data_IF_274137752596
#
_entry.id   IF_274137752596
#
_cell.length_a   1.000
_cell.length_b   1.000
_cell.length_c   1.000
_cell.angle_alpha   90.00
_cell.angle_beta   90.00
_cell.angle_gamma   90.00
#
_symmetry.space_group_name_H-M   'P 1'
#
loop_
_entity.id
_entity.type
_entity.pdbx_description
1 polymer ?
#
# COMPACT_ATOMS: atom_id res chain seq x y z
N UNK A 1 29.87 88.50 -22.39
CA UNK A 1 28.54 88.31 -21.43
C UNK A 1 28.22 86.64 -21.72
N UNK A 2 27.24 86.47 -20.55
CA UNK A 2 27.48 85.08 -20.53
C UNK A 2 26.14 84.20 -21.48
N UNK A 3 26.99 82.81 -22.00
CA UNK A 3 26.37 82.07 -22.68
C UNK A 3 25.02 81.42 -21.78
N UNK A 4 23.66 81.37 -22.13
CA UNK A 4 22.37 80.25 -20.93
C UNK A 4 23.03 79.20 -20.70
N UNK A 5 22.95 78.29 -20.01
CA UNK A 5 23.24 77.09 -19.49
C UNK A 5 22.14 76.04 -19.87
N UNK A 6 21.72 75.49 -21.08
CA UNK A 6 20.61 74.44 -21.12
C UNK A 6 21.35 73.28 -20.08
N UNK A 7 20.71 72.95 -19.46
CA UNK A 7 20.87 72.24 -17.83
C UNK A 7 19.29 71.53 -17.56
N UNK A 8 18.10 70.99 -18.61
CA UNK A 8 17.15 70.37 -18.05
C UNK A 8 17.21 69.20 -19.57
N UNK A 9 17.51 68.23 -19.69
CA UNK A 9 17.31 67.02 -19.91
C UNK A 9 17.94 65.63 -19.99
N UNK A 10 18.25 65.51 -18.06
CA UNK A 10 19.16 64.74 -17.81
C UNK A 10 17.93 63.59 -17.83
N UNK A 11 17.32 62.08 -18.62
CA UNK A 11 16.81 61.27 -18.96
C UNK A 11 17.34 60.67 -17.73
N UNK A 12 16.35 60.05 -16.64
CA UNK A 12 16.66 58.97 -15.77
C UNK A 12 15.29 58.59 -16.01
N UNK A 13 15.59 57.29 -17.09
CA UNK A 13 14.82 56.21 -16.54
C UNK A 13 14.49 55.84 -15.34
N UNK A 14 13.33 55.65 -14.73
CA UNK A 14 13.25 54.80 -13.91
C UNK A 14 12.47 53.92 -14.35
N UNK A 15 13.20 52.36 -14.39
CA UNK A 15 12.36 51.23 -15.04
C UNK A 15 10.90 51.14 -14.28
N UNK A 16 10.35 50.44 -14.87
CA UNK A 16 8.95 50.08 -13.82
C UNK A 16 9.24 48.39 -13.73
N UNK A 17 9.67 48.23 -12.35
CA UNK A 17 9.75 46.76 -12.04
C UNK A 17 8.15 46.98 -11.75
N UNK A 18 7.69 45.66 -11.89
CA UNK A 18 5.94 45.29 -11.59
C UNK A 18 6.05 45.10 -10.26
N UNK A 19 5.33 45.48 -9.13
CA UNK A 19 5.12 45.36 -7.91
C UNK A 19 5.05 43.65 -7.72
N UNK A 20 5.94 42.90 -7.29
CA UNK A 20 5.75 41.62 -6.50
C UNK A 20 5.05 42.28 -5.55
N UNK A 21 4.13 40.82 -5.05
CA UNK A 21 3.05 41.30 -3.56
C UNK A 21 3.88 41.34 -2.83
N UNK A 22 3.66 42.49 -2.29
CA UNK A 22 5.03 43.05 -1.09
C UNK A 22 4.50 42.07 0.06
N UNK A 23 3.67 41.25 0.41
CA UNK A 23 3.94 39.98 1.17
C UNK A 23 4.94 39.22 1.24
N UNK A 24 5.45 38.56 -0.20
CA UNK A 24 6.73 37.80 -0.56
C UNK A 24 8.41 38.49 0.06
N UNK A 25 8.19 40.18 -0.38
CA UNK A 25 9.44 40.84 0.09
C UNK A 25 9.18 41.00 1.45
N UNK A 26 8.08 41.21 2.58
CA UNK A 26 8.29 40.71 3.91
C UNK A 26 8.34 39.80 4.55
N UNK A 27 8.39 38.93 4.24
CA UNK A 27 8.66 37.40 4.49
C UNK A 27 10.31 37.30 4.59
N UNK A 28 10.84 37.63 3.76
CA UNK A 28 12.35 37.76 3.43
C UNK A 28 13.02 38.41 4.91
N UNK A 29 12.53 39.44 4.94
CA UNK A 29 13.19 41.05 5.78
C UNK A 29 12.66 40.66 7.33
N UNK A 30 11.60 39.07 8.04
CA UNK A 30 11.57 39.26 9.30
C UNK A 30 11.01 39.97 9.65
N UNK A 31 9.91 40.43 8.94
CA UNK A 31 8.98 41.46 9.48
C UNK A 31 7.90 40.88 10.00
N UNK A 32 7.13 40.74 10.97
CA UNK A 32 6.45 40.37 11.85
C UNK A 32 4.82 40.30 10.62
N UNK A 33 4.77 39.66 9.36
CA UNK A 33 3.85 39.14 8.79
C UNK A 33 2.65 38.46 9.22
N UNK A 34 3.41 37.75 9.92
CA UNK A 34 1.77 36.82 10.98
C UNK A 34 0.89 37.39 11.19
N UNK A 35 0.68 38.36 12.14
CA UNK A 35 -0.28 39.11 12.99
C UNK A 35 -1.38 39.76 11.89
N UNK A 36 -1.04 40.72 10.82
CA UNK A 36 -1.92 41.06 9.99
C UNK A 36 -2.57 40.45 9.19
N UNK A 37 -1.96 39.28 8.74
CA UNK A 37 -2.57 38.50 7.62
C UNK A 37 -3.29 37.20 8.37
N UNK A 38 -2.65 36.79 9.73
CA UNK A 38 -3.79 35.98 10.42
C UNK A 38 -5.19 36.46 10.31
N UNK A 39 -5.03 38.00 10.97
CA UNK A 39 -6.15 38.86 11.18
C UNK A 39 -7.02 38.96 10.08
N UNK A 40 -6.51 39.44 8.60
CA UNK A 40 -7.52 38.99 7.46
C UNK A 40 -7.65 37.40 6.84
N UNK A 41 -6.59 36.72 7.25
CA UNK A 41 -6.61 35.50 6.42
C UNK A 41 -7.13 34.51 7.50
N UNK A 42 -7.54 34.26 8.57
CA UNK A 42 -7.61 33.81 9.37
C UNK A 42 -8.42 32.69 9.13
N UNK A 43 -9.62 32.45 8.31
CA UNK A 43 -10.58 31.47 8.01
C UNK A 43 -9.95 30.53 6.81
N UNK A 44 -8.79 31.59 6.22
CA UNK A 44 -8.13 30.53 5.09
C UNK A 44 -7.28 29.64 5.87
N UNK A 45 -6.76 29.96 7.00
CA UNK A 45 -5.48 29.43 7.95
C UNK A 45 -6.11 27.96 8.59
N UNK A 46 -7.58 28.32 9.05
CA UNK A 46 -8.19 27.41 9.68
C UNK A 46 -8.66 26.56 8.91
N UNK A 47 -9.27 26.62 7.67
CA UNK A 47 -9.28 25.69 6.55
C UNK A 47 -7.80 24.53 6.38
N UNK A 48 -6.94 25.61 6.27
CA UNK A 48 -5.76 24.85 5.55
C UNK A 48 -4.89 23.91 6.88
N UNK A 49 -5.14 24.24 8.52
CA UNK A 49 -5.20 23.42 9.69
C UNK A 49 -5.69 22.42 9.63
N UNK A 50 -7.46 22.79 9.26
CA UNK A 50 -7.99 21.45 9.16
C UNK A 50 -7.94 20.26 8.18
N UNK A 51 -7.40 21.03 6.85
CA UNK A 51 -7.35 19.92 5.74
C UNK A 51 -6.02 19.35 5.98
N UNK A 52 -5.15 19.58 6.80
CA UNK A 52 -3.79 19.21 7.41
C UNK A 52 -4.22 17.96 8.25
N UNK A 53 -4.75 18.18 9.05
CA UNK A 53 -5.26 17.71 9.95
C UNK A 53 -5.95 15.97 9.37
N UNK A 54 -6.80 16.58 8.49
CA UNK A 54 -7.66 15.51 7.99
C UNK A 54 -6.47 14.64 6.57
N UNK A 55 -5.45 15.11 6.09
CA UNK A 55 -4.13 14.59 5.74
C UNK A 55 -3.89 13.52 6.49
N UNK A 56 -3.44 13.82 7.97
CA UNK A 56 -2.83 13.14 8.79
C UNK A 56 -3.77 12.35 9.20
N UNK A 57 -4.77 12.45 9.50
CA UNK A 57 -5.62 11.16 9.84
C UNK A 57 -6.21 10.20 8.87
N UNK A 58 -5.90 10.51 7.64
CA UNK A 58 -6.51 9.42 6.07
C UNK A 58 -4.86 9.10 6.34
N UNK A 59 -3.84 9.28 6.07
CA UNK A 59 -2.56 8.57 6.50
C UNK A 59 -2.19 7.62 7.60
N UNK A 60 -3.10 8.49 8.82
CA UNK A 60 -3.16 6.70 9.89
C UNK A 60 -4.29 5.79 9.67
N UNK A 61 -5.28 6.55 9.05
CA UNK A 61 -6.64 4.99 8.85
C UNK A 61 -5.89 4.39 8.01
N UNK A 62 -5.27 4.95 6.72
CA UNK A 62 -4.46 3.55 5.52
C UNK A 62 -3.55 3.14 6.36
N UNK A 63 -2.47 3.29 7.31
CA UNK A 63 -1.18 2.62 7.91
C UNK A 63 -2.19 1.68 8.80
N UNK A 64 -3.05 1.70 9.79
CA UNK A 64 -3.80 0.93 10.92
C UNK A 64 -4.34 0.16 9.86
N UNK A 65 -5.34 0.29 8.68
CA UNK A 65 -5.74 -0.70 7.93
C UNK A 65 -5.00 -1.90 7.18
N UNK A 66 -3.47 -1.22 6.99
CA UNK A 66 -2.73 -1.84 5.92
C UNK A 66 -2.25 -2.88 7.24
N UNK A 67 -1.87 -2.43 8.19
CA UNK A 67 -0.65 -3.65 9.60
C UNK A 67 -2.31 -4.84 9.52
N UNK A 68 -3.10 -4.24 9.70
CA UNK A 68 -4.21 -4.94 9.82
C UNK A 68 -4.94 -6.04 9.02
N UNK A 69 -4.50 -6.02 7.70
CA UNK A 69 -4.90 -6.38 6.45
C UNK A 69 -3.38 -7.78 6.28
N UNK A 70 -2.49 -7.55 6.69
CA UNK A 70 -1.47 -7.77 6.81
C UNK A 70 -1.22 -8.94 7.75
N UNK A 71 -1.78 -8.91 8.63
CA UNK A 71 -2.14 -9.65 9.99
C UNK A 71 -2.98 -10.64 9.60
N UNK A 72 -4.26 -10.27 8.85
CA UNK A 72 -5.26 -11.21 8.62
C UNK A 72 -4.66 -12.41 7.68
N UNK A 73 -3.52 -11.57 6.43
CA UNK A 73 -3.08 -12.46 5.62
C UNK A 73 -1.60 -13.30 6.18
N UNK A 74 -1.34 -12.80 6.87
CA UNK A 74 -0.25 -13.70 7.70
C UNK A 74 -1.08 -15.08 8.32
N UNK A 75 -2.11 -14.66 8.95
CA UNK A 75 -3.03 -15.96 9.46
C UNK A 75 -3.87 -17.09 8.34
N UNK A 76 -4.02 -16.65 7.27
CA UNK A 76 -4.60 -16.91 6.37
C UNK A 76 -3.79 -18.13 6.00
N UNK A 77 -2.51 -17.69 5.57
CA UNK A 77 -1.30 -18.34 4.64
C UNK A 77 -0.94 -19.74 6.19
N UNK A 78 -0.68 -19.09 7.19
CA UNK A 78 -0.87 -20.15 8.54
C UNK A 78 -1.99 -21.37 8.33
N UNK A 79 -3.13 -21.01 8.44
CA UNK A 79 -4.25 -22.03 7.82
C UNK A 79 -4.60 -22.52 7.04
N UNK A 80 -4.14 -21.99 5.56
CA UNK A 80 -3.95 -22.89 4.58
C UNK A 80 -2.72 -23.78 4.61
N UNK A 81 -1.64 -23.38 4.78
CA UNK A 81 -0.87 -24.25 5.29
C UNK A 81 -0.94 -25.48 5.59
N UNK A 82 -1.52 -25.18 7.20
CA UNK A 82 -2.13 -26.38 8.20
C UNK A 82 -3.35 -27.62 7.49
N UNK A 83 -3.82 -26.87 6.89
CA UNK A 83 -4.78 -27.03 5.61
C UNK A 83 -4.41 -28.06 5.11
N UNK A 84 -3.11 -27.71 4.05
CA UNK A 84 -2.33 -28.23 3.18
C UNK A 84 -1.48 -29.42 3.53
N UNK A 85 -0.83 -29.30 4.87
CA UNK A 85 -0.52 -30.57 5.37
C UNK A 85 -1.23 -31.84 6.01
N UNK A 86 -2.47 -31.19 6.60
CA UNK A 86 -3.33 -32.08 7.07
C UNK A 86 -3.33 -32.89 5.81
N UNK A 87 -4.29 -32.12 4.72
CA UNK A 87 -5.12 -32.75 3.63
C UNK A 87 -3.69 -33.79 3.05
N UNK A 88 -2.44 -33.67 2.82
CA UNK A 88 -1.27 -34.09 2.20
C UNK A 88 -0.80 -35.33 3.09
N UNK A 89 -1.33 -35.52 4.81
CA UNK A 89 -1.34 -36.38 5.49
C UNK A 89 -1.85 -37.43 5.21
N UNK A 90 -3.26 -36.68 5.62
CA UNK A 90 -3.97 -37.89 4.65
C UNK A 90 -4.48 -38.75 3.69
N UNK A 91 -3.98 -37.86 2.33
CA UNK A 91 -3.20 -38.45 1.17
C UNK A 91 -2.12 -39.45 1.15
N UNK A 92 -1.40 -39.35 1.87
CA UNK A 92 -0.35 -40.07 2.45
C UNK A 92 -0.66 -41.50 2.64
N UNK A 93 -1.56 -41.28 4.07
CA UNK A 93 -2.01 -42.70 4.67
C UNK A 93 -2.99 -43.80 3.79
N UNK A 94 -3.96 -42.91 2.72
CA UNK A 94 -5.22 -43.92 1.84
C UNK A 94 -4.45 -44.27 0.73
N UNK A 95 -3.09 -44.28 0.51
CA UNK A 95 -2.25 -44.48 -0.60
C UNK A 95 -1.79 -45.83 -0.89
N UNK A 96 -2.33 -46.40 -1.69
CA UNK A 96 -1.98 -47.65 -2.14
C UNK A 96 -0.92 -48.67 -1.84
N UNK A 97 0.05 -47.42 -2.16
CA UNK A 97 1.61 -47.76 -1.63
C UNK A 97 1.56 -48.20 -0.46
N UNK A 98 0.90 -47.40 0.76
CA UNK A 98 0.84 -47.51 2.36
C UNK A 98 0.44 -48.17 2.92
N UNK A 99 -0.52 -48.21 2.20
CA UNK A 99 -1.55 -49.54 2.17
C UNK A 99 -1.36 -50.81 1.70
N UNK A 100 -0.51 -50.91 1.16
CA UNK A 100 0.37 -52.26 0.67
C UNK A 100 1.42 -52.57 1.62
N UNK A 101 2.21 -51.36 2.01
CA UNK A 101 3.38 -51.86 2.95
C UNK A 101 2.69 -52.22 4.47
N UNK A 102 1.28 -51.19 4.85
CA UNK A 102 0.73 -51.59 5.91
C UNK A 102 0.34 -52.94 6.71
N UNK A 103 -0.08 -53.31 5.16
CA UNK A 103 -0.53 -54.81 5.07
C UNK A 103 0.31 -55.77 5.26
N UNK A 104 1.72 -55.63 4.95
CA UNK A 104 2.65 -56.42 5.12
C UNK A 104 3.09 -56.52 6.23
N UNK A 105 3.78 -55.56 6.81
CA UNK A 105 3.79 -55.09 7.93
C UNK A 105 3.10 -55.53 9.59
N UNK A 106 2.13 -55.76 9.00
CA UNK A 106 0.71 -56.17 9.75
C UNK A 106 0.56 -58.06 9.55
N UNK A 107 0.99 -58.49 8.49
CA UNK A 107 1.20 -60.00 8.31
C UNK A 107 -0.47 -60.64 8.15
N UNK A 108 -0.97 -59.14 7.39
CA UNK A 108 -2.75 -59.77 7.13
C UNK A 108 -2.87 -60.13 5.90
N UNK A 109 -1.78 -61.04 4.94
CA UNK A 109 -2.00 -62.33 3.81
C UNK A 109 -2.91 -61.46 3.25
N UNK A 110 -3.07 -60.36 2.77
CA UNK A 110 -4.10 -59.52 1.79
C UNK A 110 -3.11 -59.38 0.41
N UNK A 111 -3.63 -60.12 -0.63
CA UNK A 111 -2.93 -60.00 -1.74
C UNK A 111 -3.91 -59.30 -2.34
N UNK A 112 -3.27 -57.85 -3.11
CA UNK A 112 -3.98 -57.05 -4.42
C UNK A 112 -4.07 -57.44 -5.43
N UNK A 113 -4.65 -58.32 -6.25
CA UNK A 113 -4.77 -58.55 -7.76
C UNK A 113 -4.78 -57.11 -8.17
N UNK A 114 -3.97 -58.23 -9.19
CA UNK A 114 -3.75 -56.83 -10.60
C UNK A 114 -4.39 -57.03 -11.62
N UNK A 115 -5.30 -57.97 -11.62
CA UNK A 115 -5.60 -58.21 -12.90
C UNK A 115 -7.65 -58.36 -12.13
N UNK A 116 -8.67 -57.94 -13.04
CA UNK A 116 -9.71 -57.95 -12.67
C UNK A 116 -10.44 -59.59 -12.50
N UNK A 117 -11.28 -59.57 -11.46
CA UNK A 117 -11.65 -61.05 -11.65
C UNK A 117 -12.61 -61.39 -12.93
N UNK A 118 -12.33 -62.46 -13.61
CA UNK A 118 -12.72 -62.58 -14.71
C UNK A 118 -14.52 -63.68 -15.01
N UNK A 119 -15.15 -63.88 -15.24
CA UNK A 119 -16.53 -64.84 -15.04
C UNK A 119 -16.57 -65.57 -16.63
N UNK A 120 -16.46 -66.22 -15.93
CA UNK A 120 -15.95 -67.76 -17.27
C UNK A 120 -17.52 -68.05 -17.67
N UNK A 121 -18.02 -67.59 -18.51
CA UNK A 121 -19.50 -68.85 -18.77
C UNK A 121 -18.62 -69.76 -19.65
N UNK A 122 -19.51 -70.94 -19.61
CA UNK A 122 -19.47 -72.30 -19.11
C UNK A 122 -20.22 -72.46 -20.66
N UNK A 123 -19.36 -72.49 -22.09
CA UNK A 123 -19.76 -73.53 -23.46
C UNK A 123 -19.74 -74.69 -23.14
N UNK A 124 -20.88 -75.16 -23.44
CA UNK A 124 -22.07 -76.36 -23.25
C UNK A 124 -21.33 -76.72 -24.58
N UNK A 125 -20.73 -78.03 -24.75
CA UNK A 125 -20.25 -78.63 -25.86
C UNK A 125 -21.43 -79.72 -26.10
#
# INVERSE_FOLDING_TARGET
>A
MAKKKNIKDKKIKKDRERPTPSWFSDLRYGRSFSVEFFKRNAWLLMVFVVAILSLMGLRYKTKTKMEEIKRLTAELQIAESSKLQEKAAYMSLIRETEMKRMVKEKGLGLEFQEYPPYVLEQDND
#
